data_IF_864902991681
#
_entry.id   IF_864902991681
#
_cell.length_a   1.000
_cell.length_b   1.000
_cell.length_c   1.000
_cell.angle_alpha   90.00
_cell.angle_beta   90.00
_cell.angle_gamma   90.00
#
_symmetry.space_group_name_H-M   'P 1'
#
loop_
_entity.id
_entity.type
_entity.pdbx_description
1 polymer ?
#
# COMPACT_ATOMS: atom_id res chain seq x y z
N UNK A 1 -48.80 7.21 -16.19
CA UNK A 1 -47.74 7.22 -17.86
C UNK A 1 -46.54 6.69 -16.54
N UNK A 2 -45.99 5.47 -17.24
CA UNK A 2 -45.23 5.02 -16.58
C UNK A 2 -43.94 5.66 -16.63
N UNK A 3 -43.25 5.33 -15.73
CA UNK A 3 -41.92 6.04 -15.75
C UNK A 3 -40.84 4.92 -15.13
N UNK A 4 -39.98 4.77 -16.57
CA UNK A 4 -39.23 3.59 -16.90
C UNK A 4 -38.00 3.45 -15.02
N UNK A 5 -38.34 2.21 -14.63
CA UNK A 5 -36.93 1.77 -13.90
C UNK A 5 -35.64 1.90 -15.15
N UNK A 6 -34.50 2.48 -14.82
CA UNK A 6 -33.40 2.15 -15.36
C UNK A 6 -32.50 1.63 -14.35
N UNK A 7 -32.07 0.27 -14.97
CA UNK A 7 -30.99 -0.21 -13.81
C UNK A 7 -29.80 0.37 -13.91
N UNK A 8 -29.37 0.57 -12.91
CA UNK A 8 -27.87 0.65 -12.61
C UNK A 8 -27.14 -0.31 -12.25
N UNK A 9 -27.10 -1.05 -13.27
CA UNK A 9 -25.85 -1.89 -13.59
C UNK A 9 -24.50 -1.85 -13.80
N UNK A 10 -23.58 -1.99 -13.11
CA UNK A 10 -21.92 -2.47 -13.47
C UNK A 10 -21.14 -1.23 -13.33
N UNK A 11 -20.67 -1.20 -12.08
CA UNK A 11 -19.25 -0.50 -12.59
C UNK A 11 -17.76 -0.64 -10.57
N UNK A 12 -18.05 -1.95 -10.10
CA UNK A 12 -17.30 -2.42 -9.19
C UNK A 12 -16.00 -3.31 -9.22
N UNK A 13 -15.93 -3.29 -10.62
CA UNK A 13 -14.40 -4.27 -11.12
C UNK A 13 -13.15 -3.69 -11.03
N UNK A 14 -12.87 -2.47 -10.95
CA UNK A 14 -11.81 -1.79 -11.74
C UNK A 14 -10.91 -1.06 -10.21
N UNK A 15 -11.32 -1.28 -8.99
CA UNK A 15 -10.66 -0.52 -7.91
C UNK A 15 -9.36 -1.65 -7.47
N UNK A 16 -9.27 -2.71 -7.62
CA UNK A 16 -8.34 -3.91 -7.14
C UNK A 16 -6.88 -4.06 -8.02
N UNK A 17 -6.75 -3.59 -9.22
CA UNK A 17 -5.72 -3.37 -9.96
C UNK A 17 -5.33 -2.15 -9.19
N UNK A 18 -5.63 -0.91 -9.42
CA UNK A 18 -5.39 0.00 -9.11
C UNK A 18 -4.37 -0.15 -7.88
N UNK A 19 -5.37 -0.26 -6.32
CA UNK A 19 -4.76 -0.39 -5.05
C UNK A 19 -3.41 -1.40 -5.42
N UNK A 20 -3.15 -2.52 -6.06
CA UNK A 20 -2.44 -3.60 -6.30
C UNK A 20 -1.12 -2.64 -6.70
N UNK A 21 -1.32 -1.83 -7.46
CA UNK A 21 0.27 -1.02 -7.87
C UNK A 21 0.26 -0.07 -6.89
N UNK A 22 -0.59 0.60 -6.17
CA UNK A 22 -0.13 1.77 -5.51
C UNK A 22 0.91 1.56 -4.50
N UNK A 23 1.55 0.42 -4.32
CA UNK A 23 2.80 0.40 -3.44
C UNK A 23 4.54 0.73 -4.25
N UNK A 24 4.31 0.42 -5.27
CA UNK A 24 5.24 0.91 -6.31
C UNK A 24 5.65 2.75 -5.75
N UNK A 25 4.63 3.31 -5.76
CA UNK A 25 5.19 4.93 -5.53
C UNK A 25 5.29 5.06 -3.73
N UNK A 26 4.28 4.05 -3.15
CA UNK A 26 3.69 4.60 -1.97
C UNK A 26 5.21 3.73 -0.75
N UNK A 27 5.91 2.93 -1.47
CA UNK A 27 6.96 2.53 -0.45
C UNK A 27 8.08 3.44 -0.28
N UNK A 28 8.58 3.79 -1.55
CA UNK A 28 9.62 4.94 -1.91
C UNK A 28 9.24 6.19 -1.12
N UNK A 29 8.23 6.69 -1.03
CA UNK A 29 7.12 7.43 -0.42
C UNK A 29 7.55 7.70 1.32
N UNK A 30 7.16 6.37 1.60
CA UNK A 30 7.18 6.09 3.39
C UNK A 30 8.32 5.64 3.64
N UNK A 31 9.55 5.49 2.92
CA UNK A 31 10.84 5.27 3.31
C UNK A 31 11.64 6.81 3.49
N UNK A 32 11.23 7.86 2.16
CA UNK A 32 12.05 9.18 2.70
C UNK A 32 10.89 9.90 3.53
N UNK A 33 9.95 9.55 3.96
CA UNK A 33 9.13 10.21 4.98
C UNK A 33 9.43 9.40 6.44
N UNK A 34 9.99 8.35 6.10
CA UNK A 34 10.87 7.78 7.42
C UNK A 34 12.27 8.34 7.26
N UNK A 35 12.97 8.67 6.87
CA UNK A 35 14.94 9.04 6.56
C UNK A 35 14.20 10.84 7.30
N UNK A 36 13.47 11.65 7.00
CA UNK A 36 13.16 13.12 6.98
C UNK A 36 12.26 12.84 8.34
N UNK A 37 12.11 12.21 9.63
CA UNK A 37 10.97 11.91 10.56
C UNK A 37 12.39 12.77 11.37
N UNK A 38 11.81 13.39 12.16
CA UNK A 38 12.86 13.86 13.27
C UNK A 38 11.96 13.70 15.05
N UNK A 39 11.44 13.17 15.18
CA UNK A 39 10.60 12.85 15.86
C UNK A 39 11.50 10.99 16.80
N UNK A 40 11.86 10.55 15.63
CA UNK A 40 12.03 9.08 15.67
C UNK A 40 13.44 9.05 15.81
N UNK A 41 14.21 8.07 17.12
CA UNK A 41 15.39 8.02 17.77
C UNK A 41 16.24 6.68 16.27
N UNK A 42 17.40 6.74 16.08
CA UNK A 42 17.80 6.05 15.39
C UNK A 42 17.37 4.62 15.22
N UNK A 43 17.21 3.84 16.27
CA UNK A 43 16.73 2.30 16.47
C UNK A 43 15.69 2.40 15.85
N UNK A 44 14.56 3.08 16.42
CA UNK A 44 13.06 3.20 16.21
C UNK A 44 13.07 3.06 14.30
N UNK A 45 14.04 3.99 13.56
CA UNK A 45 14.20 4.26 12.58
C UNK A 45 14.61 3.10 11.67
N UNK A 46 15.98 2.15 12.28
CA UNK A 46 16.36 1.17 12.02
C UNK A 46 15.22 -0.12 11.28
N UNK A 47 14.27 -0.55 12.79
CA UNK A 47 13.29 -1.20 12.99
C UNK A 47 12.14 -1.13 11.56
N UNK A 48 11.75 0.05 11.48
CA UNK A 48 10.42 0.76 10.58
C UNK A 48 11.63 0.44 9.13
N UNK A 49 12.82 0.95 8.46
CA UNK A 49 12.96 0.67 7.93
C UNK A 49 13.52 -0.81 7.46
N UNK A 50 13.61 -1.69 8.19
CA UNK A 50 13.50 -3.07 7.92
C UNK A 50 12.15 -3.68 7.71
N UNK A 51 11.25 -3.29 8.85
CA UNK A 51 9.33 -3.60 7.92
C UNK A 51 9.44 -3.29 6.55
N UNK A 52 9.66 -1.90 6.38
CA UNK A 52 9.27 -1.33 5.03
C UNK A 52 9.99 -1.81 4.04
N UNK A 53 11.31 -2.10 4.07
CA UNK A 53 12.06 -3.12 3.25
C UNK A 53 11.42 -4.09 3.20
N UNK A 54 11.11 -5.08 4.41
CA UNK A 54 10.24 -6.61 3.68
C UNK A 54 9.04 -6.28 3.26
N UNK A 55 8.29 -5.55 3.76
CA UNK A 55 7.39 -4.93 2.61
C UNK A 55 7.06 -4.47 1.43
N UNK A 56 8.36 -4.22 1.16
CA UNK A 56 8.22 -3.76 -0.16
C UNK A 56 8.77 -4.88 -0.82
N UNK A 57 9.47 -6.28 -0.36
CA UNK A 57 10.30 -7.42 -1.41
C UNK A 57 9.17 -8.25 -1.40
N UNK A 58 7.93 -8.16 -0.09
CA UNK A 58 7.34 -9.38 -1.03
C UNK A 58 5.96 -8.36 -2.15
N UNK A 59 5.67 -6.90 -1.87
CA UNK A 59 4.99 -6.54 -3.17
C UNK A 59 5.99 -6.55 -4.35
N UNK A 60 7.31 -6.50 -4.70
CA UNK A 60 7.88 -6.70 -5.43
C UNK A 60 7.77 -8.45 -5.75
N UNK A 61 7.59 -9.03 -5.37
CA UNK A 61 8.02 -10.36 -5.79
C UNK A 61 6.33 -10.63 -6.09
N UNK A 62 5.60 -10.08 -5.23
CA UNK A 62 3.96 -10.61 -5.53
C UNK A 62 3.76 -9.93 -7.26
N UNK A 63 4.37 -8.57 -7.33
CA UNK A 63 4.70 -8.34 -9.14
C UNK A 63 5.18 -8.98 -9.75
N UNK A 64 6.34 -10.14 -9.79
CA UNK A 64 7.46 -11.05 -10.36
C UNK A 64 6.71 -12.24 -10.20
N UNK A 65 5.38 -12.66 -9.50
CA UNK A 65 4.90 -13.81 -9.68
C UNK A 65 3.64 -13.40 -9.95
N UNK A 66 2.85 -12.33 -10.30
CA UNK A 66 1.59 -12.12 -10.54
C UNK A 66 0.45 -12.40 -9.33
N UNK A 67 0.82 -12.43 -8.02
CA UNK A 67 0.69 -13.05 -6.42
C UNK A 67 -0.09 -11.59 -6.34
N UNK A 68 -1.59 -11.56 -6.47
CA UNK A 68 -1.99 -10.58 -5.75
C UNK A 68 -2.21 -10.25 -4.16
N UNK A 69 -2.20 -11.66 -3.73
CA UNK A 69 -2.34 -11.66 -2.31
C UNK A 69 -0.99 -11.39 -1.40
N UNK A 70 0.08 -11.53 -2.28
CA UNK A 70 0.98 -10.79 -1.40
C UNK A 70 1.52 -9.02 -1.56
N UNK A 71 0.46 -9.14 -2.87
CA UNK A 71 0.41 -7.29 -3.29
C UNK A 71 -0.35 -6.81 -2.16
N UNK A 72 -1.52 -7.48 -1.61
CA UNK A 72 -2.83 -6.80 -0.84
C UNK A 72 -1.95 -7.11 0.29
N UNK A 73 -1.17 -8.93 0.86
CA UNK A 73 -0.73 -8.22 2.32
C UNK A 73 0.37 -7.39 2.58
N UNK A 74 1.51 -6.67 1.23
CA UNK A 74 2.35 -5.78 1.41
C UNK A 74 1.90 -4.50 1.51
N UNK A 75 0.84 -4.28 1.13
CA UNK A 75 -0.07 -2.86 0.96
C UNK A 75 -0.59 -3.12 2.74
N UNK A 76 -1.37 -3.75 3.24
CA UNK A 76 -1.73 -3.78 5.19
C UNK A 76 -0.21 -3.34 5.65
N UNK A 77 0.68 -4.50 5.04
CA UNK A 77 2.15 -3.92 6.00
C UNK A 77 1.70 -2.60 6.24
N UNK A 78 2.34 -1.84 4.79
CA UNK A 78 2.58 -0.13 4.66
C UNK A 78 1.40 0.22 5.44
N UNK A 79 0.22 0.10 5.24
CA UNK A 79 -0.80 0.90 6.11
C UNK A 79 -0.80 1.30 7.15
N UNK A 80 -0.38 -0.58 8.14
CA UNK A 80 0.48 -0.24 9.32
C UNK A 80 1.32 0.42 9.99
N UNK A 81 2.36 0.52 8.62
CA UNK A 81 3.65 1.60 9.18
C UNK A 81 3.38 2.85 8.97
N UNK A 82 3.10 3.03 7.98
CA UNK A 82 3.00 5.11 7.59
C UNK A 82 1.89 5.47 8.84
N UNK A 83 1.07 5.31 9.72
CA UNK A 83 1.17 6.56 10.81
C UNK A 83 2.08 6.26 12.21
N UNK A 84 3.48 4.87 11.92
CA UNK A 84 4.18 5.07 13.11
C UNK A 84 5.34 6.09 12.22
N UNK A 85 5.70 6.49 11.11
CA UNK A 85 6.10 6.80 10.29
C UNK A 85 5.74 8.48 9.99
N UNK A 86 4.63 9.10 10.00
CA UNK A 86 4.08 10.37 9.91
C UNK A 86 4.06 10.91 11.27
N UNK A 87 4.20 10.44 12.70
CA UNK A 87 3.79 11.19 13.76
C UNK A 87 4.69 11.89 13.81
#
# INVERSE_FOLDING_TARGET
MKHSLIAATLFLASTTAALACSGTQEYPAAVKALESNQHLNAEQKEILMKDLMAGMAVHDDGHATNNMSKMGQSLETLQTLKPKITQ
#
